data_IF_753387100813
#
_entry.id   IF_753387100813
#
_cell.length_a   1.000
_cell.length_b   1.000
_cell.length_c   1.000
_cell.angle_alpha   90.00
_cell.angle_beta   90.00
_cell.angle_gamma   90.00
#
_symmetry.space_group_name_H-M   'P 1'
#
loop_
_entity.id
_entity.type
_entity.pdbx_description
1 polymer ?
#
# COMPACT_ATOMS: atom_id res chain seq x y z
N UNK A 1 -6.32 -2.04 -32.57
CA UNK A 1 -4.70 -1.67 -32.94
C UNK A 1 -4.79 -0.45 -32.17
N UNK A 2 -3.81 -0.15 -31.49
CA UNK A 2 -3.79 1.15 -30.22
C UNK A 2 -2.57 2.09 -31.24
N UNK A 3 -3.80 3.23 -31.53
CA UNK A 3 -3.03 4.58 -32.04
C UNK A 3 -2.64 4.99 -30.85
N UNK A 4 -1.19 5.81 -30.90
CA UNK A 4 -0.36 6.73 -30.19
C UNK A 4 -1.23 8.12 -29.95
N UNK A 5 -1.75 8.13 -28.69
CA UNK A 5 -2.17 9.57 -28.32
C UNK A 5 -1.55 10.88 -28.02
N UNK A 6 -1.41 12.02 -28.54
CA UNK A 6 0.01 12.89 -28.11
C UNK A 6 -0.87 13.32 -27.26
N UNK A 7 -0.08 13.53 -26.14
CA UNK A 7 0.30 13.72 -25.13
C UNK A 7 1.68 13.87 -24.42
N UNK A 8 1.76 14.00 -22.58
CA UNK A 8 2.93 13.88 -22.12
C UNK A 8 3.10 12.36 -21.50
N UNK A 9 3.85 11.69 -21.69
CA UNK A 9 4.31 10.28 -21.46
C UNK A 9 5.46 9.99 -20.39
N UNK A 10 5.14 9.00 -19.61
CA UNK A 10 6.50 8.47 -18.16
C UNK A 10 6.63 7.08 -18.46
N UNK A 11 7.25 6.42 -20.01
CA UNK A 11 6.96 5.20 -20.00
C UNK A 11 8.18 4.64 -20.70
N UNK A 12 8.88 3.43 -20.57
CA UNK A 12 9.72 2.98 -21.62
C UNK A 12 9.00 2.46 -22.45
N UNK A 13 10.27 2.84 -23.77
CA UNK A 13 9.82 2.82 -25.06
C UNK A 13 10.13 0.96 -24.97
N UNK A 14 9.12 0.29 -25.11
CA UNK A 14 9.28 -1.29 -25.46
C UNK A 14 9.14 -1.52 -27.35
N UNK A 15 9.09 -2.80 -27.54
CA UNK A 15 9.05 -2.76 -29.62
C UNK A 15 7.60 -2.31 -29.69
N UNK A 16 6.39 -2.51 -28.51
CA UNK A 16 5.03 -1.84 -29.28
C UNK A 16 5.02 -0.72 -30.05
N UNK A 17 5.85 -0.02 -28.44
CA UNK A 17 5.77 1.99 -28.63
C UNK A 17 6.73 1.78 -29.75
N UNK A 18 7.63 1.58 -29.74
CA UNK A 18 8.93 1.60 -31.07
C UNK A 18 8.44 1.92 -32.37
N UNK A 19 7.02 0.38 -32.66
CA UNK A 19 6.50 0.28 -34.00
C UNK A 19 5.54 1.14 -34.09
N UNK A 20 5.18 1.31 -33.13
CA UNK A 20 3.89 2.48 -33.46
C UNK A 20 4.77 4.30 -33.51
N UNK A 21 5.57 4.14 -32.99
CA UNK A 21 6.10 5.54 -33.23
C UNK A 21 7.02 5.52 -34.52
N UNK A 22 7.30 3.88 -34.85
CA UNK A 22 7.74 4.30 -36.34
C UNK A 22 6.61 4.67 -37.38
N UNK A 23 5.42 4.41 -37.42
CA UNK A 23 4.52 4.29 -37.64
C UNK A 23 3.74 5.95 -38.17
N UNK A 24 4.73 6.98 -37.21
CA UNK A 24 3.72 8.40 -37.41
C UNK A 24 4.90 9.02 -38.06
N UNK A 25 4.51 9.84 -38.35
CA UNK A 25 5.32 10.69 -39.20
C UNK A 25 6.02 12.13 -38.49
N UNK A 26 7.73 11.74 -38.51
CA UNK A 26 8.68 12.18 -37.86
C UNK A 26 8.82 13.96 -37.58
N UNK A 27 7.88 14.38 -39.22
CA UNK A 27 8.21 15.83 -39.59
C UNK A 27 7.28 16.63 -38.83
N UNK A 28 5.86 15.67 -37.86
CA UNK A 28 5.10 16.64 -37.51
C UNK A 28 4.62 16.16 -36.17
N UNK A 29 5.73 15.41 -35.15
CA UNK A 29 5.70 15.40 -33.94
C UNK A 29 6.89 15.61 -33.63
N UNK A 30 6.67 16.32 -32.82
CA UNK A 30 8.10 16.56 -31.45
C UNK A 30 7.94 15.53 -30.50
N UNK A 31 9.34 14.54 -30.81
CA UNK A 31 9.70 13.51 -29.77
C UNK A 31 11.01 14.19 -28.67
N UNK A 32 10.72 13.57 -27.52
CA UNK A 32 11.14 14.29 -26.19
C UNK A 32 11.82 12.68 -25.80
N UNK A 33 12.98 12.55 -26.08
CA UNK A 33 13.16 11.62 -24.38
C UNK A 33 14.72 11.49 -24.39
N UNK A 34 15.44 10.81 -22.82
CA UNK A 34 16.08 10.91 -22.40
C UNK A 34 16.40 9.29 -21.80
N UNK A 35 17.91 9.05 -21.94
CA UNK A 35 17.93 7.78 -21.50
C UNK A 35 17.83 7.78 -20.16
N UNK A 36 17.69 6.50 -19.48
CA UNK A 36 17.24 5.67 -18.24
C UNK A 36 18.38 6.49 -16.94
N UNK A 37 17.97 7.31 -16.33
CA UNK A 37 18.94 7.45 -14.61
C UNK A 37 19.38 6.41 -14.45
N UNK A 38 20.39 6.20 -13.87
CA UNK A 38 21.29 5.36 -13.15
C UNK A 38 20.15 5.08 -11.62
N UNK A 39 20.26 5.92 -11.22
CA UNK A 39 19.45 5.63 -9.56
C UNK A 39 18.75 5.63 -9.39
N UNK A 40 17.53 6.39 -11.21
CA UNK A 40 15.93 5.54 -10.63
C UNK A 40 15.88 4.27 -11.79
N UNK A 41 16.68 3.92 -12.41
CA UNK A 41 16.63 2.52 -13.74
C UNK A 41 16.22 1.57 -12.47
N UNK A 42 16.61 1.24 -11.72
CA UNK A 42 15.86 0.07 -10.44
C UNK A 42 14.67 0.10 -10.75
N UNK A 43 14.02 0.98 -9.81
CA UNK A 43 12.62 1.23 -9.70
C UNK A 43 11.73 1.55 -10.95
N UNK A 44 12.38 2.02 -12.06
CA UNK A 44 11.27 2.23 -13.59
C UNK A 44 11.81 0.60 -14.39
N UNK A 45 12.62 -0.09 -13.82
CA UNK A 45 12.81 -1.41 -14.55
C UNK A 45 11.33 -2.40 -13.62
N UNK A 46 11.70 -2.16 -12.59
CA UNK A 46 10.98 -3.31 -11.64
C UNK A 46 9.54 -3.13 -11.58
N UNK A 47 9.16 -1.87 -12.07
CA UNK A 47 7.98 -1.25 -11.95
C UNK A 47 6.97 -1.80 -13.87
N UNK A 48 8.16 -1.56 -14.42
CA UNK A 48 7.50 -1.97 -15.63
C UNK A 48 7.65 -3.43 -15.79
N UNK A 49 8.59 -4.43 -15.50
CA UNK A 49 8.38 -5.68 -14.97
C UNK A 49 7.41 -6.32 -14.06
N UNK A 50 6.56 -5.42 -13.66
CA UNK A 50 5.67 -5.74 -12.38
C UNK A 50 3.64 -5.90 -13.34
N UNK A 51 4.12 -4.68 -14.13
CA UNK A 51 3.07 -4.60 -15.28
C UNK A 51 2.65 -5.79 -16.16
N UNK A 52 3.91 -6.07 -16.85
CA UNK A 52 4.32 -7.10 -17.55
C UNK A 52 3.90 -8.46 -17.11
N UNK A 53 4.07 -8.76 -15.69
CA UNK A 53 4.22 -10.29 -15.39
C UNK A 53 2.90 -10.36 -14.98
N UNK A 54 1.75 -9.36 -14.44
CA UNK A 54 0.62 -9.49 -14.38
C UNK A 54 0.05 -9.47 -15.47
N UNK A 55 0.06 -8.99 -16.83
CA UNK A 55 -0.55 -9.25 -17.78
C UNK A 55 -0.12 -10.42 -18.38
N UNK A 56 1.28 -11.52 -18.45
CA UNK A 56 1.32 -12.64 -18.32
C UNK A 56 0.63 -13.42 -17.62
N UNK A 57 0.49 -13.27 -16.26
CA UNK A 57 0.03 -14.36 -15.88
C UNK A 57 -1.71 -13.77 -15.91
N UNK A 58 -2.20 -13.60 -16.31
CA UNK A 58 -3.91 -13.15 -17.26
C UNK A 58 -3.69 -14.09 -18.19
N UNK A 59 -2.52 -14.43 -18.82
CA UNK A 59 -2.78 -15.10 -20.21
C UNK A 59 -2.79 -16.63 -19.66
N UNK A 60 -1.94 -17.20 -18.46
CA UNK A 60 -2.06 -18.60 -17.80
C UNK A 60 -3.82 -19.17 -17.60
N UNK A 61 -4.16 -18.96 -18.10
CA UNK A 61 -5.79 -19.97 -18.25
C UNK A 61 -6.39 -20.78 -17.62
N UNK A 62 -7.76 -21.09 -17.36
CA UNK A 62 -8.45 -21.93 -15.79
C UNK A 62 -7.78 -23.57 -15.73
N UNK A 63 -7.88 -23.81 -14.53
CA UNK A 63 -7.48 -25.11 -14.26
C UNK A 63 -7.49 -25.01 -13.08
N UNK A 64 -7.53 -26.24 -11.85
CA UNK A 64 -6.96 -26.26 -11.02
C UNK A 64 -5.31 -26.10 -10.57
N UNK A 65 -4.72 -26.28 -11.44
CA UNK A 65 -3.02 -25.90 -11.75
C UNK A 65 -2.69 -24.51 -12.06
N UNK A 66 -3.66 -23.56 -11.84
CA UNK A 66 -3.38 -22.08 -12.24
C UNK A 66 -2.55 -21.02 -11.22
N UNK A 67 -2.32 -21.60 -9.80
CA UNK A 67 -1.81 -21.25 -9.08
C UNK A 67 -0.81 -21.60 -9.14
N UNK A 68 -0.44 -22.95 -9.20
CA UNK A 68 0.77 -23.44 -9.29
C UNK A 68 1.64 -23.22 -9.96
N UNK A 69 1.18 -23.35 -11.56
CA UNK A 69 1.82 -22.75 -12.62
C UNK A 69 2.44 -21.19 -12.17
N UNK A 70 1.66 -20.28 -12.07
CA UNK A 70 1.94 -18.65 -11.63
C UNK A 70 3.42 -19.03 -10.75
N UNK A 71 2.85 -20.04 -9.60
CA UNK A 71 3.84 -20.20 -9.04
C UNK A 71 5.55 -20.72 -9.73
N UNK A 72 5.09 -21.54 -10.32
CA UNK A 72 6.43 -22.12 -10.72
C UNK A 72 7.12 -21.44 -12.40
N UNK A 73 6.68 -20.15 -12.47
CA UNK A 73 6.77 -19.35 -13.35
C UNK A 73 7.78 -17.91 -12.68
N UNK A 74 7.17 -17.48 -11.55
CA UNK A 74 7.78 -16.71 -10.52
C UNK A 74 9.24 -17.77 -10.26
N UNK A 75 8.76 -18.81 -9.65
CA UNK A 75 9.92 -19.66 -9.25
C UNK A 75 11.02 -19.77 -10.42
N UNK A 76 10.64 -19.80 -11.48
CA UNK A 76 11.87 -19.92 -12.70
C UNK A 76 12.63 -19.02 -13.08
N UNK A 77 12.00 -17.55 -12.73
CA UNK A 77 12.71 -16.15 -12.87
C UNK A 77 13.44 -15.96 -11.72
N UNK A 78 13.12 -16.45 -10.53
CA UNK A 78 14.56 -16.45 -9.28
C UNK A 78 15.29 -17.23 -9.60
N UNK A 79 14.95 -18.65 -10.19
CA UNK A 79 16.07 -19.58 -10.58
C UNK A 79 16.94 -18.79 -11.14
N UNK A 80 16.66 -18.78 -12.70
CA UNK A 80 17.38 -17.54 -13.83
C UNK A 80 17.94 -16.69 -13.11
N UNK A 81 17.67 -15.32 -12.51
CA UNK A 81 18.60 -14.56 -11.56
C UNK A 81 19.32 -15.23 -10.45
N UNK A 82 19.27 -16.49 -9.73
CA UNK A 82 19.94 -16.83 -9.35
C UNK A 82 21.39 -17.84 -10.08
N UNK A 83 21.04 -18.44 -11.28
CA UNK A 83 22.25 -18.64 -12.14
C UNK A 83 23.04 -17.53 -13.09
N UNK A 84 22.66 -16.33 -13.09
CA UNK A 84 23.19 -15.08 -13.75
C UNK A 84 24.27 -15.02 -13.01
N UNK A 85 23.69 -14.83 -11.40
CA UNK A 85 24.64 -14.50 -10.12
C UNK A 85 25.83 -15.97 -10.36
N UNK A 86 25.83 -17.07 -10.49
CA UNK A 86 26.79 -18.19 -10.43
C UNK A 86 27.31 -17.95 -11.66
N UNK A 87 26.74 -17.45 -12.91
CA UNK A 87 27.69 -17.17 -14.09
C UNK A 87 28.08 -16.06 -14.15
N UNK A 88 28.31 -15.04 -12.99
CA UNK A 88 28.63 -13.57 -13.39
C UNK A 88 28.70 -12.93 -14.42
N UNK A 89 27.27 -13.62 -15.18
CA UNK A 89 26.26 -12.08 -15.99
C UNK A 89 25.59 -10.97 -15.42
N UNK A 90 25.77 -10.12 -16.24
CA UNK A 90 24.97 -8.61 -15.75
C UNK A 90 25.48 -8.07 -15.00
N UNK A 91 27.07 -7.84 -15.15
CA UNK A 91 27.76 -7.58 -13.86
C UNK A 91 28.11 -7.66 -12.44
N UNK A 92 27.14 -8.89 -11.92
CA UNK A 92 27.11 -9.53 -10.75
C UNK A 92 28.44 -10.08 -10.44
N UNK A 93 28.76 -9.90 -9.34
CA UNK A 93 30.18 -10.30 -8.71
C UNK A 93 29.41 -11.44 -7.80
N UNK A 94 30.20 -12.36 -7.72
CA UNK A 94 30.04 -13.61 -7.42
C UNK A 94 29.66 -13.45 -6.17
N UNK A 95 28.85 -13.65 -5.48
CA UNK A 95 28.65 -13.32 -3.61
C UNK A 95 27.50 -14.65 -3.21
N UNK A 96 28.20 -15.21 -2.54
CA UNK A 96 27.28 -16.66 -2.08
C UNK A 96 26.21 -16.01 -1.23
N UNK A 97 26.62 -15.06 -0.13
CA UNK A 97 25.26 -14.53 0.55
C UNK A 97 23.64 -13.57 -0.34
N UNK A 98 24.05 -13.13 -1.44
CA UNK A 98 23.25 -12.52 -2.41
C UNK A 98 22.49 -13.48 -3.11
N UNK A 99 23.26 -14.59 -3.36
CA UNK A 99 22.90 -15.83 -3.86
C UNK A 99 22.10 -16.44 -2.71
N UNK A 100 22.54 -17.00 -1.63
CA UNK A 100 21.30 -17.32 -0.85
C UNK A 100 20.36 -16.89 -0.53
N UNK A 101 20.53 -15.01 -0.62
CA UNK A 101 19.17 -14.07 -0.59
C UNK A 101 18.00 -14.55 -1.75
N UNK A 102 18.47 -14.30 -2.86
CA UNK A 102 17.83 -14.54 -3.93
C UNK A 102 17.36 -16.17 -3.65
N UNK A 103 17.81 -16.77 -3.49
CA UNK A 103 17.10 -18.61 -2.92
C UNK A 103 15.88 -18.77 -1.89
N UNK A 104 16.01 -17.60 -0.94
CA UNK A 104 15.75 -17.76 -0.01
C UNK A 104 14.18 -17.07 -0.29
N UNK A 105 14.53 -16.18 -1.54
CA UNK A 105 12.57 -15.53 -2.23
C UNK A 105 11.93 -16.34 -2.77
N UNK A 106 12.23 -18.18 -3.05
CA UNK A 106 11.29 -19.24 -3.48
C UNK A 106 10.34 -19.38 -2.98
N UNK A 107 9.25 -19.09 -3.85
CA UNK A 107 7.73 -19.52 -3.16
C UNK A 107 7.31 -20.82 -3.15
N UNK A 108 7.09 -21.51 -1.90
CA UNK A 108 6.76 -22.72 -1.72
C UNK A 108 5.03 -23.24 -2.37
N UNK A 109 5.48 -24.69 -2.93
CA UNK A 109 4.84 -25.23 -4.19
C UNK A 109 3.44 -24.98 -3.55
N UNK A 110 2.72 -25.08 -2.32
CA UNK A 110 1.63 -24.88 -1.42
C UNK A 110 1.18 -23.38 -1.67
N UNK A 111 1.65 -22.43 -2.00
CA UNK A 111 0.98 -21.15 -2.35
C UNK A 111 0.57 -20.41 -1.43
N UNK A 112 0.74 -20.84 -0.14
CA UNK A 112 0.07 -20.06 1.06
C UNK A 112 0.60 -18.72 1.34
N UNK A 113 -0.20 -18.06 1.62
CA UNK A 113 -0.33 -16.23 1.70
C UNK A 113 -0.32 -16.45 3.39
N UNK A 114 0.41 -15.73 4.19
CA UNK A 114 0.30 -15.77 5.25
C UNK A 114 -0.31 -14.82 5.64
N UNK A 115 -1.94 -14.70 6.13
CA UNK A 115 -2.63 -13.76 7.18
C UNK A 115 -2.56 -13.27 7.87
N UNK A 116 -1.99 -13.89 9.23
CA UNK A 116 -2.10 -14.05 10.80
C UNK A 116 -0.43 -14.80 11.20
N UNK A 117 -0.26 -14.33 12.32
CA UNK A 117 0.89 -14.72 13.01
C UNK A 117 0.62 -14.53 14.19
N UNK A 118 -0.02 -14.39 15.54
CA UNK A 118 -0.31 -14.54 16.47
C UNK A 118 0.68 -15.42 17.74
N UNK A 119 1.09 -15.03 18.32
CA UNK A 119 1.77 -15.72 19.74
C UNK A 119 0.65 -16.36 20.96
N UNK A 120 0.50 -17.00 20.79
CA UNK A 120 -0.48 -18.24 21.29
C UNK A 120 -0.25 -17.81 23.27
N UNK A 121 1.36 -17.85 23.88
CA UNK A 121 1.49 -17.16 25.11
C UNK A 121 1.67 -15.91 25.67
N UNK A 122 1.67 -14.80 24.84
CA UNK A 122 1.30 -13.33 25.32
C UNK A 122 -0.09 -13.48 25.40
N UNK A 123 0.39 -12.75 26.79
CA UNK A 123 -1.22 -11.95 27.52
C UNK A 123 -1.40 -11.36 26.69
N UNK A 124 -1.67 -10.79 26.06
CA UNK A 124 -2.10 -9.72 24.91
C UNK A 124 -3.56 -10.08 24.27
N UNK A 125 -4.78 -10.08 24.32
CA UNK A 125 -5.79 -10.12 23.61
C UNK A 125 -6.02 -8.99 22.61
N UNK A 126 -4.65 -9.08 21.55
CA UNK A 126 -4.54 -8.35 20.49
C UNK A 126 -5.53 -9.05 19.19
N UNK A 127 -6.65 -8.98 19.24
CA UNK A 127 -7.36 -9.77 18.21
C UNK A 127 -7.96 -11.04 18.45
N UNK A 128 -8.53 -11.27 19.52
CA UNK A 128 -9.29 -12.21 19.83
C UNK A 128 -10.53 -12.22 20.38
N UNK A 129 -11.31 -11.64 19.53
CA UNK A 129 -12.96 -10.96 19.72
C UNK A 129 -13.59 -12.45 19.78
N UNK A 130 -13.95 -13.32 21.41
CA UNK A 130 -14.41 -13.88 21.47
C UNK A 130 -15.04 -15.80 20.78
N UNK A 131 -14.41 -15.78 19.56
CA UNK A 131 -14.73 -16.66 18.37
C UNK A 131 -13.70 -16.81 17.68
N UNK A 132 -13.35 -18.02 17.11
CA UNK A 132 -11.74 -18.48 16.36
C UNK A 132 -11.49 -18.01 15.57
N UNK A 133 -11.82 -16.70 14.94
CA UNK A 133 -11.42 -15.95 13.81
C UNK A 133 -10.92 -14.81 14.30
N UNK A 134 -9.41 -14.43 13.76
CA UNK A 134 -8.77 -13.24 13.89
C UNK A 134 -9.17 -11.93 12.93
N UNK A 135 -9.76 -11.00 14.02
CA UNK A 135 -10.23 -9.32 13.46
C UNK A 135 -9.13 -9.04 11.79
N UNK A 136 -9.49 -9.60 10.64
CA UNK A 136 -8.70 -8.94 9.68
C UNK A 136 -9.76 -8.40 8.86
N UNK A 137 -8.81 -7.01 8.02
CA UNK A 137 -9.77 -6.24 6.80
C UNK A 137 -9.47 -7.54 6.02
N UNK A 138 -10.98 -7.28 5.41
CA UNK A 138 -11.36 -8.13 3.55
C UNK A 138 -10.29 -7.02 2.47
N UNK A 139 -10.51 -5.68 2.71
CA UNK A 139 -9.67 -5.06 2.14
C UNK A 139 -9.41 -3.77 2.94
N UNK A 140 -7.98 -3.26 2.71
CA UNK A 140 -7.18 -2.48 3.16
C UNK A 140 -7.33 -0.97 2.64
N UNK A 141 -8.40 0.35 3.71
CA UNK A 141 -8.40 0.97 3.29
C UNK A 141 -7.55 2.26 2.84
N UNK A 142 -6.14 1.58 3.50
CA UNK A 142 -4.94 2.66 2.94
C UNK A 142 -4.46 2.38 1.57
N UNK A 143 -4.82 1.47 1.01
CA UNK A 143 -4.71 0.84 -0.56
C UNK A 143 -6.05 1.32 -1.41
N UNK A 144 -5.64 2.78 -1.63
CA UNK A 144 -6.71 3.33 -2.73
C UNK A 144 -8.21 2.91 -3.08
N UNK A 145 -8.76 2.40 -2.02
CA UNK A 145 -9.58 1.87 -2.29
C UNK A 145 -10.91 3.00 -2.63
N UNK A 146 -11.70 2.97 -3.54
CA UNK A 146 -12.86 3.84 -3.96
C UNK A 146 -14.30 3.06 -3.40
N UNK A 147 -14.60 3.28 -2.01
CA UNK A 147 -15.96 2.73 -1.48
C UNK A 147 -16.91 3.37 -2.21
N UNK A 148 -17.81 2.97 -3.03
CA UNK A 148 -18.99 3.62 -3.83
C UNK A 148 -20.33 3.36 -3.08
N UNK A 149 -20.00 2.92 -2.20
CA UNK A 149 -21.66 2.69 -1.09
C UNK A 149 -22.21 1.44 -1.81
N UNK A 150 -22.31 0.48 -2.82
CA UNK A 150 -22.44 -0.27 -3.67
C UNK A 150 -23.24 -1.29 -2.73
N UNK A 151 -24.64 -1.97 -2.48
CA UNK A 151 -25.03 -2.65 -2.26
C UNK A 151 -24.19 -4.34 -1.52
N UNK A 152 -23.14 -4.53 -2.31
CA UNK A 152 -22.67 -5.78 -2.53
C UNK A 152 -20.65 -5.16 -2.43
N UNK A 153 -20.39 -4.18 -1.64
CA UNK A 153 -19.41 -3.71 -1.48
C UNK A 153 -19.60 -3.80 -0.19
N UNK A 154 -18.07 -4.62 1.06
CA UNK A 154 -18.03 -4.38 2.17
C UNK A 154 -18.31 -2.94 2.68
N UNK A 155 -18.97 -2.51 3.61
CA UNK A 155 -19.17 -1.46 3.99
C UNK A 155 -17.73 -0.33 4.75
N UNK A 156 -17.54 0.51 4.24
CA UNK A 156 -16.27 1.47 4.71
C UNK A 156 -16.13 1.20 5.93
N UNK A 157 -17.06 1.72 6.79
CA UNK A 157 -16.71 1.83 7.91
C UNK A 157 -16.81 0.47 8.72
N UNK A 158 -17.42 -0.63 8.30
CA UNK A 158 -17.15 -2.13 8.99
C UNK A 158 -15.63 -2.38 8.44
N UNK A 159 -14.88 -2.40 7.48
CA UNK A 159 -13.95 -2.25 7.25
C UNK A 159 -12.51 -1.46 8.00
N UNK A 160 -13.18 -0.42 7.81
CA UNK A 160 -12.34 0.63 9.10
C UNK A 160 -12.34 0.28 10.55
N UNK A 161 -13.14 -0.58 10.98
CA UNK A 161 -13.94 -0.99 12.46
C UNK A 161 -12.41 -1.84 12.45
N UNK A 162 -12.88 -3.05 11.43
CA UNK A 162 -11.48 -4.00 11.50
C UNK A 162 -9.99 -3.26 10.91
N UNK A 163 -9.64 -2.33 10.49
CA UNK A 163 -8.76 -2.18 10.27
C UNK A 163 -8.37 -1.23 11.80
N UNK A 164 -8.77 -0.56 12.53
CA UNK A 164 -8.73 -0.26 13.71
C UNK A 164 -8.62 -1.16 14.73
N UNK A 165 -9.12 -2.14 14.65
CA UNK A 165 -8.69 -3.46 15.60
C UNK A 165 -7.87 -4.51 15.42
N UNK A 166 -7.08 -4.23 14.08
CA UNK A 166 -5.88 -5.02 14.03
C UNK A 166 -4.36 -4.32 13.45
N UNK A 167 -4.76 -2.69 13.75
CA UNK A 167 -3.44 -1.67 13.68
C UNK A 167 -2.56 -1.96 15.10
N UNK A 168 -1.42 -1.51 15.23
CA UNK A 168 -0.64 -1.68 16.41
C UNK A 168 -0.35 -0.09 16.62
N UNK A 169 -0.56 0.92 15.36
CA UNK A 169 -0.29 2.33 15.33
C UNK A 169 -1.59 3.15 14.58
N UNK A 170 -2.28 3.88 15.17
CA UNK A 170 -3.09 4.77 14.12
C UNK A 170 -2.39 6.20 13.88
N UNK A 171 -2.77 6.84 12.97
CA UNK A 171 -2.19 8.66 12.35
C UNK A 171 -3.70 8.78 11.58
N UNK A 172 -4.24 9.80 12.66
CA UNK A 172 -5.48 10.37 12.17
C UNK A 172 -4.83 11.80 11.38
N UNK A 173 -4.86 11.56 10.62
CA UNK A 173 -4.46 13.27 9.74
C UNK A 173 -5.61 13.50 8.83
N UNK A 174 -6.40 14.63 9.75
CA UNK A 174 -7.66 14.69 8.87
C UNK A 174 -7.62 16.01 9.26
N UNK A 175 -8.47 16.97 8.01
CA UNK A 175 -8.45 18.50 8.45
C UNK A 175 -9.80 18.54 9.58
N UNK A 176 -10.77 18.23 9.37
CA UNK A 176 -11.88 18.28 10.57
C UNK A 176 -12.28 17.01 10.90
N UNK A 177 -12.74 16.87 11.90
CA UNK A 177 -13.48 15.82 12.75
C UNK A 177 -14.89 16.01 13.09
N UNK A 178 -16.07 15.33 12.35
CA UNK A 178 -17.26 15.63 12.82
C UNK A 178 -17.78 14.52 14.08
N UNK A 179 -18.63 14.67 14.92
CA UNK A 179 -19.18 13.96 15.83
C UNK A 179 -19.93 12.78 14.96
N UNK A 180 -20.54 13.05 14.05
CA UNK A 180 -21.32 12.35 13.58
C UNK A 180 -20.86 11.04 12.59
N UNK A 181 -19.33 11.24 12.16
CA UNK A 181 -18.62 10.40 11.86
C UNK A 181 -17.63 9.32 12.79
N UNK A 182 -17.00 10.03 13.96
CA UNK A 182 -16.56 9.62 14.77
C UNK A 182 -17.25 8.73 15.71
N UNK A 183 -18.50 9.51 15.92
CA UNK A 183 -19.46 8.23 16.86
C UNK A 183 -20.01 6.83 16.25
N UNK A 184 -19.30 6.61 14.74
CA UNK A 184 -19.37 5.15 14.39
C UNK A 184 -17.81 4.04 14.68
N UNK A 185 -17.41 4.62 15.15
CA UNK A 185 -16.14 4.33 15.30
C UNK A 185 -15.36 4.09 16.78
N UNK A 186 -15.61 4.95 17.47
CA UNK A 186 -15.38 5.24 18.73
C UNK A 186 -15.37 4.52 19.62
N UNK A 187 -16.23 3.35 19.95
CA UNK A 187 -16.16 1.92 20.31
C UNK A 187 -14.62 1.02 20.35
N UNK A 188 -14.37 1.24 19.09
CA UNK A 188 -13.10 0.45 18.62
C UNK A 188 -11.68 1.26 18.51
N UNK A 189 -11.95 2.13 18.53
CA UNK A 189 -10.79 3.37 18.82
C UNK A 189 -10.33 2.68 20.00
N UNK A 190 -11.64 2.81 21.19
CA UNK A 190 -11.36 2.72 22.74
C UNK A 190 -10.58 0.81 23.21
N UNK A 191 -11.27 0.21 22.30
CA UNK A 191 -11.21 -0.73 22.56
C UNK A 191 -9.06 -0.88 22.52
N UNK A 192 -8.79 -0.50 21.27
CA UNK A 192 -7.93 -0.27 20.27
C UNK A 192 -6.91 0.45 21.04
N UNK A 193 -6.58 1.44 22.04
CA UNK A 193 -6.13 2.19 22.96
C UNK A 193 -5.72 1.21 24.33
N UNK A 194 -6.77 0.86 24.56
CA UNK A 194 -7.01 0.52 25.64
C UNK A 194 -6.52 -1.39 25.65
N UNK A 195 -6.01 -1.82 24.40
CA UNK A 195 -5.01 -2.77 24.13
C UNK A 195 -3.90 -2.12 23.84
N UNK A 196 -3.79 -1.43 24.22
CA UNK A 196 -1.90 -0.78 24.32
C UNK A 196 -1.48 -0.06 23.08
N UNK A 197 -2.93 0.06 21.80
CA UNK A 197 -2.68 0.87 20.83
C UNK A 197 -2.40 2.23 20.45
N UNK A 198 -1.33 2.66 19.79
CA UNK A 198 -1.00 4.10 20.02
C UNK A 198 -1.65 5.18 18.96
N UNK A 199 -2.77 5.85 19.23
CA UNK A 199 -3.26 6.52 18.36
C UNK A 199 -2.53 8.10 18.56
N UNK A 200 -2.56 8.63 16.96
CA UNK A 200 -1.78 10.02 16.89
C UNK A 200 -3.23 11.08 16.19
N UNK A 201 -3.86 11.62 16.67
CA UNK A 201 -4.45 12.70 16.03
C UNK A 201 -3.94 14.13 15.76
N UNK A 202 -4.27 14.50 14.32
CA UNK A 202 -3.26 15.65 13.94
C UNK A 202 -4.84 15.98 12.82
N UNK A 203 -4.59 17.12 13.65
CA UNK A 203 -6.21 17.98 12.98
C UNK A 203 -5.95 19.19 13.71
N UNK A 204 -6.87 20.41 12.99
CA UNK A 204 -7.05 21.53 12.89
C UNK A 204 -8.15 21.83 13.35
N UNK A 205 -8.66 22.90 13.97
CA UNK A 205 -9.91 24.33 13.94
C UNK A 205 -10.32 24.58 12.90
N UNK A 206 -9.26 24.96 12.05
CA UNK A 206 -9.65 26.29 10.96
C UNK A 206 -11.12 25.66 10.41
N UNK A 207 -11.85 27.45 10.55
CA UNK A 207 -13.14 27.41 10.52
C UNK A 207 -13.96 26.83 11.09
N UNK A 208 -13.99 26.19 12.60
CA UNK A 208 -14.71 25.38 13.27
C UNK A 208 -15.50 24.24 13.03
N UNK A 209 -14.51 23.89 12.21
CA UNK A 209 -15.32 22.84 11.31
C UNK A 209 -15.48 21.05 12.26
N UNK A 210 -14.35 21.54 12.57
CA UNK A 210 -14.38 20.20 14.12
C UNK A 210 -15.55 20.34 14.54
N UNK A 211 -16.16 19.51 15.33
CA UNK A 211 -17.23 19.48 16.33
C UNK A 211 -15.81 19.11 18.13
N UNK A 212 -16.73 20.36 18.92
CA UNK A 212 -15.93 19.94 20.30
C UNK A 212 -16.25 18.83 20.67
N UNK A 213 -17.30 18.41 21.00
CA UNK A 213 -17.61 16.98 21.36
C UNK A 213 -17.02 15.86 20.94
N UNK A 214 -16.45 15.97 19.56
CA UNK A 214 -15.48 14.82 18.83
C UNK A 214 -13.99 15.18 19.61
N UNK A 215 -13.48 16.00 20.05
CA UNK A 215 -12.46 16.42 20.44
C UNK A 215 -12.36 16.09 21.90
N UNK A 216 -13.21 16.06 22.69
CA UNK A 216 -13.47 15.91 23.80
C UNK A 216 -13.72 14.58 23.91
N UNK A 217 -14.30 13.50 23.17
CA UNK A 217 -14.34 12.14 23.27
C UNK A 217 -13.33 11.21 22.41
N UNK A 218 -12.50 12.07 21.80
CA UNK A 218 -11.40 11.16 21.59
C UNK A 218 -9.72 12.08 22.80
N UNK A 219 -9.71 12.97 23.87
CA UNK A 219 -9.35 13.37 24.76
C UNK A 219 -9.07 12.59 26.07
N UNK A 220 -10.16 11.65 25.58
CA UNK A 220 -10.80 10.75 26.79
C UNK A 220 -10.05 9.38 26.36
N UNK A 221 -9.93 9.14 25.37
CA UNK A 221 -9.01 7.86 25.01
C UNK A 221 -7.31 7.58 25.50
N UNK A 222 -7.44 6.46 26.14
CA UNK A 222 -5.60 6.32 26.69
C UNK A 222 -4.77 6.06 25.41
N UNK A 223 -3.75 5.94 25.64
CA UNK A 223 -2.00 5.77 24.64
C UNK A 223 -2.25 6.78 23.64
N UNK A 224 -3.20 7.93 23.43
CA UNK A 224 -4.01 9.23 22.34
C UNK A 224 -3.13 10.25 22.80
N UNK A 225 -2.05 10.62 21.18
CA UNK A 225 -1.37 11.95 21.09
C UNK A 225 -2.13 12.69 20.22
N UNK A 226 -2.62 13.96 20.56
CA UNK A 226 -3.44 14.76 20.30
C UNK A 226 -2.43 16.11 19.69
N UNK A 227 -2.82 16.19 18.64
CA UNK A 227 -1.49 17.56 17.80
C UNK A 227 -2.89 18.08 17.31
N UNK A 228 -3.10 19.49 18.45
CA UNK A 228 -3.47 20.37 17.52
C UNK A 228 -2.32 21.77 16.93
N UNK A 229 -2.38 21.98 15.64
CA UNK A 229 -1.09 22.82 15.59
C UNK A 229 -2.15 24.06 15.70
N UNK A 230 -1.44 24.63 16.44
CA UNK A 230 -1.99 26.42 17.00
C UNK A 230 -1.69 26.92 16.04
N UNK A 231 -3.02 28.06 14.89
CA UNK A 231 -2.19 28.99 14.13
C UNK A 231 -1.74 30.30 14.80
N UNK A 232 -0.23 30.33 15.06
CA UNK A 232 0.43 31.36 15.25
C UNK A 232 0.68 32.20 14.33
N UNK A 233 0.02 33.56 14.06
CA UNK A 233 0.82 34.30 12.78
C UNK A 233 0.27 33.84 11.43
N UNK A 234 -1.23 33.45 11.51
CA UNK A 234 -1.82 33.96 9.80
C UNK A 234 -1.51 32.72 8.70
N UNK A 235 -0.41 31.83 8.91
CA UNK A 235 0.36 31.11 7.88
C UNK A 235 -0.31 29.46 8.64
N UNK A 236 -1.18 29.54 7.55
CA UNK A 236 -2.06 28.17 7.78
C UNK A 236 -0.85 27.19 7.25
N UNK A 237 -1.20 26.11 8.23
CA UNK A 237 -0.24 24.29 7.70
C UNK A 237 -1.81 23.95 7.13
N UNK A 238 -1.50 24.14 5.56
CA UNK A 238 -1.72 23.77 4.86
C UNK A 238 -0.83 23.03 4.24
N UNK A 239 -1.04 21.39 4.07
CA UNK A 239 -0.03 20.35 3.50
C UNK A 239 -0.23 20.76 1.76
N UNK A 240 0.55 22.66 1.33
CA UNK A 240 0.20 23.23 0.11
C UNK A 240 -1.15 23.33 0.30
N UNK A 241 -1.35 24.83 -0.47
CA UNK A 241 -2.62 25.08 -1.26
C UNK A 241 -2.62 24.49 -2.83
N UNK A 242 -3.37 23.26 -2.90
CA UNK A 242 -3.78 22.33 -3.93
C UNK A 242 -5.91 23.57 -4.67
N UNK A 243 -5.71 23.71 -5.61
CA UNK A 243 -6.68 24.24 -6.31
C UNK A 243 -8.26 23.63 -5.74
N UNK A 244 -9.00 24.12 -5.48
CA UNK A 244 -10.36 23.77 -5.37
C UNK A 244 -10.91 22.56 -5.77
N UNK A 245 -10.90 21.70 -5.12
CA UNK A 245 -11.73 20.13 -5.37
C UNK A 245 -11.32 19.00 -4.40
N UNK A 246 -10.62 18.88 -3.48
CA UNK A 246 -10.44 17.81 -2.92
C UNK A 246 -9.98 18.17 -1.66
N UNK A 247 -10.60 17.71 -0.41
CA UNK A 247 -9.84 17.65 1.04
C UNK A 247 -9.66 15.91 1.19
N UNK A 248 -8.35 16.04 0.78
CA UNK A 248 -7.67 14.69 1.38
C UNK A 248 -7.46 14.44 2.82
N UNK A 249 -8.51 14.14 3.30
CA UNK A 249 -8.14 13.09 4.99
C UNK A 249 -7.31 12.01 4.43
N UNK A 250 -6.33 11.81 5.18
CA UNK A 250 -5.46 10.53 5.03
C UNK A 250 -5.81 9.65 6.20
N UNK A 251 -6.18 8.60 6.15
CA UNK A 251 -6.31 7.64 7.82
C UNK A 251 -5.21 7.12 7.33
N UNK A 252 -4.03 6.92 7.99
CA UNK A 252 -2.91 5.73 8.00
C UNK A 252 -2.70 5.16 9.11
N UNK A 253 -3.22 3.48 8.74
CA UNK A 253 -3.32 2.48 9.76
C UNK A 253 -1.65 1.74 9.22
N UNK A 254 -0.74 1.73 10.30
CA UNK A 254 0.42 1.14 10.84
C UNK A 254 -0.03 -0.42 11.12
N UNK A 255 0.57 -1.06 10.55
CA UNK A 255 0.83 -2.14 10.78
C UNK A 255 2.40 -3.16 10.70
N UNK A 256 3.23 -3.02 11.62
CA UNK A 256 4.89 -2.76 10.86
C UNK A 256 5.05 -4.54 10.79
N UNK A 257 4.21 -5.51 10.69
CA UNK A 257 4.45 -6.69 10.74
C UNK A 257 4.84 -7.34 9.57
N UNK A 258 5.61 -7.07 8.71
CA UNK A 258 6.39 -7.63 7.64
C UNK A 258 7.86 -8.64 8.56
N UNK A 259 7.71 -9.65 8.64
CA UNK A 259 8.68 -10.29 8.37
C UNK A 259 10.22 -10.03 8.18
N UNK A 260 11.06 -9.49 8.79
CA UNK A 260 12.27 -9.06 8.48
C UNK A 260 12.69 -9.37 7.34
N UNK A 261 12.68 -9.78 6.19
CA UNK A 261 13.50 -10.55 5.00
C UNK A 261 15.22 -10.29 5.05
N UNK A 262 15.23 -9.27 6.26
CA UNK A 262 16.75 -8.73 6.44
C UNK A 262 17.16 -9.93 7.24
N UNK A 263 17.85 -10.68 7.26
CA UNK A 263 18.86 -11.16 8.22
C UNK A 263 19.62 -10.29 9.25
N UNK A 264 19.86 -10.42 10.84
CA UNK A 264 20.61 -9.48 11.56
C UNK A 264 22.30 -9.44 10.94
#
# INVERSE_FOLDING_TARGET
MSEIIYGLYEQIINRIINENLNKVDQQLVLKDTQPLDSAESSKILADYLTKILREIFDYIEDGDAVVRDRVNLCNGILQYIAECIRKESFSFKKDEETLKRVESFLIRQDAQILLSLVDKKASRPRAMLGSEKTVRPETSISENSLFTGAVHEPSMISELKKEILSSDRIDFLVSFIKWSGLRLIINELTQFTMGGGKLRVITTSYLGATDYKAVEQLSKLTNTEYIFPMILNGLAFMPKPMSFGEIQASVRFISDRRISLSQP
#
